data_IF_852912992662
#
_entry.id   IF_852912992662
#
_cell.length_a   1.000
_cell.length_b   1.000
_cell.length_c   1.000
_cell.angle_alpha   90.00
_cell.angle_beta   90.00
_cell.angle_gamma   90.00
#
_symmetry.space_group_name_H-M   'P 1'
#
loop_
_entity.id
_entity.type
_entity.pdbx_description
1 polymer ?
#
# COMPACT_ATOMS: atom_id res chain seq x y z
N UNK A 1 2.36 -0.91 -7.27
CA UNK A 1 1.47 -1.70 -7.02
C UNK A 1 2.46 -2.95 -7.42
N UNK A 2 1.88 -4.31 -6.24
CA UNK A 2 2.87 -5.37 -6.48
C UNK A 2 2.07 -6.09 -7.40
N UNK A 3 2.63 -5.81 -8.41
CA UNK A 3 2.39 -5.98 -10.22
C UNK A 3 3.15 -7.72 -9.94
N UNK A 4 1.69 -8.88 -10.01
CA UNK A 4 2.04 -9.77 -10.66
C UNK A 4 1.59 -9.81 -11.95
N UNK A 5 2.11 -9.74 -12.96
CA UNK A 5 2.38 -10.51 -14.41
C UNK A 5 3.05 -11.58 -14.41
N UNK A 6 1.93 -12.47 -14.05
CA UNK A 6 2.08 -14.00 -14.43
C UNK A 6 1.67 -14.04 -15.51
N UNK A 7 3.07 -14.42 -16.09
CA UNK A 7 2.92 -15.18 -18.23
C UNK A 7 3.07 -16.60 -17.68
N UNK A 8 2.06 -17.59 -17.02
CA UNK A 8 2.46 -18.33 -17.22
C UNK A 8 0.15 -18.99 -16.88
N UNK A 9 -0.27 -19.45 -18.21
CA UNK A 9 -1.21 -20.45 -18.34
C UNK A 9 -2.62 -19.97 -17.09
N UNK A 10 -3.80 -19.78 -18.19
CA UNK A 10 -4.82 -20.20 -18.00
C UNK A 10 -5.78 -21.06 -16.48
N UNK A 11 -6.54 -20.24 -16.09
CA UNK A 11 -8.04 -20.38 -15.51
C UNK A 11 -8.99 -20.02 -15.84
N UNK A 12 -9.78 -20.24 -16.59
CA UNK A 12 -11.10 -19.36 -16.85
C UNK A 12 -12.19 -19.81 -15.56
N UNK A 13 -12.73 -18.63 -15.02
CA UNK A 13 -13.55 -18.28 -14.09
C UNK A 13 -14.87 -17.61 -14.17
N UNK A 14 -16.04 -17.90 -14.83
CA UNK A 14 -16.56 -16.93 -15.36
C UNK A 14 -17.89 -16.46 -14.78
N UNK A 15 -18.38 -15.12 -14.67
CA UNK A 15 -19.42 -14.25 -13.83
C UNK A 15 -20.50 -15.06 -13.37
N UNK A 16 -21.04 -15.29 -11.95
CA UNK A 16 -22.26 -15.18 -12.01
C UNK A 16 -22.49 -15.16 -10.19
N UNK A 17 -23.57 -14.13 -9.88
CA UNK A 17 -24.15 -14.53 -8.71
C UNK A 17 -24.05 -13.91 -7.64
N UNK A 18 -24.60 -13.02 -6.89
CA UNK A 18 -24.78 -12.50 -5.55
C UNK A 18 -24.59 -14.02 -4.17
N UNK A 19 -23.49 -13.56 -3.52
CA UNK A 19 -23.16 -14.09 -2.03
C UNK A 19 -22.52 -13.16 -1.23
N UNK A 20 -23.40 -12.99 -0.16
CA UNK A 20 -22.78 -12.63 0.93
C UNK A 20 -21.61 -13.38 1.13
N UNK A 21 -20.41 -12.81 0.86
CA UNK A 21 -18.86 -12.44 0.77
C UNK A 21 -18.79 -12.45 2.04
N UNK A 22 -18.65 -13.96 3.39
CA UNK A 22 -17.90 -14.22 4.22
C UNK A 22 -16.34 -13.79 4.37
N UNK A 23 -16.23 -12.33 5.05
CA UNK A 23 -14.77 -12.06 4.72
C UNK A 23 -14.53 -12.65 6.33
N UNK A 24 -12.97 -13.44 5.43
CA UNK A 24 -12.44 -14.16 6.55
C UNK A 24 -12.10 -13.65 7.57
N UNK A 25 -12.40 -14.63 8.55
CA UNK A 25 -12.14 -14.11 10.72
C UNK A 25 -10.67 -13.59 10.21
N UNK A 26 -9.86 -13.97 9.55
CA UNK A 26 -8.15 -13.23 9.86
C UNK A 26 -8.85 -11.83 8.84
N UNK A 27 -9.28 -11.41 7.83
CA UNK A 27 -9.68 -10.17 7.30
C UNK A 27 -10.46 -9.69 8.47
N UNK A 28 -10.87 -10.23 8.85
CA UNK A 28 -12.21 -9.55 9.93
C UNK A 28 -11.52 -8.80 10.99
N UNK A 29 -10.73 -9.63 11.75
CA UNK A 29 -9.84 -9.48 12.67
C UNK A 29 -8.59 -8.33 12.36
N UNK A 30 -7.61 -8.52 10.98
CA UNK A 30 -6.95 -7.45 10.44
C UNK A 30 -8.18 -6.15 10.34
N UNK A 31 -9.20 -6.01 9.68
CA UNK A 31 -9.69 -4.78 9.77
C UNK A 31 -10.30 -4.01 10.91
N UNK A 32 -10.51 -4.44 12.07
CA UNK A 32 -10.52 -4.44 13.93
C UNK A 32 -9.61 -3.22 14.21
N UNK A 33 -8.33 -3.93 13.45
CA UNK A 33 -6.96 -3.37 14.20
C UNK A 33 -6.80 -2.21 13.51
N UNK A 34 -7.38 -1.12 12.36
CA UNK A 34 -6.96 -0.12 11.84
C UNK A 34 -7.64 0.56 12.60
N UNK A 35 -6.69 1.96 12.45
CA UNK A 35 -5.34 2.11 11.40
C UNK A 35 -4.13 1.60 11.72
N UNK A 36 -3.26 1.17 10.85
CA UNK A 36 -1.99 0.62 10.84
C UNK A 36 -0.77 1.97 10.69
N UNK A 37 0.28 1.96 11.06
CA UNK A 37 0.84 2.75 10.69
C UNK A 37 2.69 2.59 10.52
N UNK A 38 3.03 3.22 9.55
CA UNK A 38 4.31 2.58 9.04
C UNK A 38 5.16 4.02 8.85
N UNK A 39 6.67 3.81 8.96
CA UNK A 39 7.82 4.63 8.75
C UNK A 39 8.77 4.34 7.96
N UNK A 40 9.35 5.05 7.16
CA UNK A 40 10.97 4.42 6.52
C UNK A 40 11.43 5.29 5.09
N UNK A 41 12.17 5.38 5.03
CA UNK A 41 13.19 5.88 3.63
C UNK A 41 12.58 5.35 2.55
N UNK A 42 12.59 5.99 1.53
CA UNK A 42 11.69 5.32 -0.02
C UNK A 42 12.81 4.95 -0.04
N UNK A 43 12.90 4.01 -1.33
CA UNK A 43 14.06 2.90 -1.89
C UNK A 43 13.75 2.70 -2.83
N UNK A 44 14.75 2.33 -4.13
CA UNK A 44 14.38 2.02 -4.95
C UNK A 44 13.54 0.70 -5.31
N UNK A 45 12.77 0.41 -6.04
CA UNK A 45 11.90 -0.47 -6.54
C UNK A 45 12.37 -1.07 -7.51
N UNK A 46 11.69 -2.30 -7.76
CA UNK A 46 12.45 -2.99 -9.04
C UNK A 46 11.70 -2.72 -10.72
N UNK A 47 11.34 -1.44 -10.31
CA UNK A 47 10.65 -0.73 -11.80
C UNK A 47 9.91 -1.25 -12.53
N UNK A 48 8.97 -2.15 -12.22
CA UNK A 48 7.88 -2.87 -12.92
C UNK A 48 6.69 -1.58 -13.70
N UNK A 49 7.14 -0.64 -14.24
CA UNK A 49 6.90 0.17 -15.56
C UNK A 49 5.54 1.29 -14.68
N UNK A 50 5.32 1.11 -13.51
CA UNK A 50 4.33 1.59 -12.31
C UNK A 50 4.78 3.69 -12.97
N UNK A 51 5.97 3.86 -12.93
CA UNK A 51 6.08 5.37 -13.05
C UNK A 51 5.98 5.72 -14.73
N UNK A 52 5.77 4.80 -15.97
CA UNK A 52 5.64 4.90 -17.34
C UNK A 52 4.08 5.27 -17.57
N UNK A 53 3.75 4.19 -16.60
CA UNK A 53 1.83 4.53 -16.35
C UNK A 53 1.43 5.79 -15.73
N UNK A 54 2.23 6.39 -15.49
CA UNK A 54 1.59 7.22 -14.96
C UNK A 54 1.18 7.45 -13.31
N UNK A 55 1.72 6.13 -12.48
CA UNK A 55 1.32 5.87 -11.22
C UNK A 55 2.62 5.27 -10.30
N UNK A 56 3.71 6.36 -10.15
CA UNK A 56 4.74 6.25 -9.54
C UNK A 56 4.62 5.62 -8.35
N UNK A 57 5.54 4.38 -7.75
CA UNK A 57 4.84 4.25 -6.55
C UNK A 57 6.42 3.86 -5.79
N UNK A 58 6.50 4.63 -4.47
CA UNK A 58 7.29 4.57 -3.32
C UNK A 58 7.30 3.04 -2.95
N UNK A 59 8.86 2.49 -2.92
CA UNK A 59 8.61 1.42 -2.01
C UNK A 59 9.54 1.62 -0.89
N UNK A 60 9.46 0.45 0.11
CA UNK A 60 9.67 0.88 1.39
C UNK A 60 10.58 -0.56 2.14
N UNK A 61 11.78 -0.16 2.68
CA UNK A 61 12.90 -1.32 2.97
C UNK A 61 12.36 -2.50 3.58
N UNK A 62 12.89 -3.56 3.25
CA UNK A 62 12.37 -4.96 3.84
C UNK A 62 12.03 -4.84 5.04
N UNK A 63 13.13 -4.29 6.22
CA UNK A 63 13.13 -4.22 7.57
C UNK A 63 11.40 -3.40 7.94
N UNK A 64 11.08 -2.10 7.62
CA UNK A 64 9.71 -1.88 7.87
C UNK A 64 8.86 -2.92 7.41
N UNK A 65 8.79 -3.49 5.95
CA UNK A 65 8.12 -4.61 5.61
C UNK A 65 8.04 -5.78 6.10
N UNK A 66 8.75 -6.37 7.12
CA UNK A 66 8.84 -6.75 7.69
C UNK A 66 8.28 -6.86 9.71
N UNK A 67 8.11 -5.54 9.77
CA UNK A 67 7.71 -4.83 11.06
C UNK A 67 6.41 -4.29 11.27
N UNK A 68 5.70 -5.17 10.34
CA UNK A 68 4.52 -4.67 9.48
C UNK A 68 3.31 -6.13 10.42
N UNK A 69 2.55 -5.66 10.94
CA UNK A 69 1.80 -6.63 11.78
C UNK A 69 1.48 -8.14 10.69
N UNK A 70 1.88 -9.54 11.47
CA UNK A 70 1.62 -10.53 10.73
C UNK A 70 -0.15 -10.90 9.87
N UNK A 71 -0.99 -10.02 10.87
CA UNK A 71 -2.04 -10.33 10.44
C UNK A 71 -2.59 -9.13 9.11
N UNK A 72 -1.73 -8.63 8.72
CA UNK A 72 -1.64 -7.91 7.23
C UNK A 72 -2.16 -8.68 6.08
N UNK A 73 -2.89 -8.63 5.45
CA UNK A 73 -3.29 -9.57 4.80
C UNK A 73 -2.43 -9.13 3.37
N UNK A 74 -2.28 -9.91 1.76
CA UNK A 74 -1.75 -9.19 0.77
C UNK A 74 -2.98 -8.37 0.31
N UNK A 75 -2.80 -7.07 -0.26
CA UNK A 75 -3.67 -7.00 -1.15
C UNK A 75 -3.89 -5.27 -1.75
N UNK A 76 -4.65 -4.66 -1.52
CA UNK A 76 -4.98 -3.08 -1.70
C UNK A 76 -5.45 -2.56 -0.87
N UNK A 77 -4.97 -1.62 -0.07
CA UNK A 77 -4.90 -0.46 0.83
C UNK A 77 -4.67 0.92 0.49
N UNK A 78 -5.82 1.86 1.39
CA UNK A 78 -5.75 3.08 1.18
C UNK A 78 -5.51 3.69 2.33
N UNK A 79 -5.41 5.41 2.54
CA UNK A 79 -4.75 5.76 3.87
C UNK A 79 -4.46 7.45 3.39
N UNK A 80 -3.45 7.54 3.95
CA UNK A 80 -2.83 8.49 4.29
C UNK A 80 -1.10 8.87 4.32
N UNK A 81 -0.44 9.76 3.14
CA UNK A 81 0.85 9.72 3.18
C UNK A 81 1.00 10.95 3.62
N UNK A 82 2.74 11.19 4.37
CA UNK A 82 3.68 12.53 4.36
C UNK A 82 4.98 12.03 4.09
N UNK A 83 5.28 13.11 3.31
CA UNK A 83 7.09 12.76 3.18
C UNK A 83 7.68 13.83 3.82
N UNK A 84 9.08 13.72 4.45
CA UNK A 84 9.96 14.67 5.21
C UNK A 84 8.81 15.89 5.68
N UNK A 85 7.72 14.56 6.60
CA UNK A 85 7.08 15.99 7.47
C UNK A 85 6.61 17.13 6.39
N UNK A 86 6.47 17.09 5.07
CA UNK A 86 5.38 18.20 4.48
C UNK A 86 3.64 17.92 4.38
N UNK A 87 3.02 18.25 4.05
CA UNK A 87 1.72 18.44 3.83
C UNK A 87 1.40 16.76 3.75
N UNK A 88 -0.13 16.24 3.95
CA UNK A 88 -0.65 14.79 4.41
C UNK A 88 -1.51 14.66 2.90
N UNK A 89 -1.21 13.84 2.12
CA UNK A 89 -1.95 13.19 1.17
C UNK A 89 -2.34 12.37 1.27
N UNK A 90 -3.57 11.90 0.23
CA UNK A 90 -3.76 10.89 0.08
C UNK A 90 -3.39 9.30 -0.45
N UNK A 91 -3.28 8.20 -0.16
CA UNK A 91 -2.68 7.13 -0.67
C UNK A 91 -3.76 6.07 -0.89
N UNK A 92 -2.80 5.34 -1.79
CA UNK A 92 -3.58 3.68 -2.52
C UNK A 92 -1.89 3.10 -2.00
N UNK A 93 -1.65 1.85 -1.38
CA UNK A 93 -0.99 0.58 -0.81
C UNK A 93 -1.05 -0.53 -1.28
N UNK A 94 -0.18 -1.24 -1.84
CA UNK A 94 -0.28 -2.84 -2.28
C UNK A 94 0.78 -2.93 -1.36
N UNK A 95 0.44 -4.15 -0.55
CA UNK A 95 1.20 -5.14 0.21
C UNK A 95 0.99 -6.53 -0.62
N UNK A 96 2.09 -7.22 -1.00
CA UNK A 96 2.05 -8.50 -1.89
C UNK A 96 3.45 -9.27 -1.77
N UNK A 97 3.04 -10.56 -1.81
CA UNK A 97 4.84 -11.38 -1.89
C UNK A 97 5.66 -11.07 -3.27
N UNK A 98 6.82 -11.23 -2.99
CA UNK A 98 7.65 -10.64 -3.64
C UNK A 98 8.18 -11.90 -4.87
N UNK A 99 8.34 -11.81 -6.08
CA UNK A 99 8.75 -13.11 -7.08
C UNK A 99 10.25 -13.16 -5.97
N UNK A 100 10.79 -12.31 -6.26
CA UNK A 100 12.19 -11.97 -6.39
C UNK A 100 13.42 -12.51 -5.12
N UNK A 101 12.50 -12.62 -4.06
CA UNK A 101 12.78 -13.22 -3.24
C UNK A 101 12.19 -14.77 -2.95
N UNK A 102 11.65 -15.39 -3.89
CA UNK A 102 10.88 -16.72 -4.07
C UNK A 102 9.55 -16.78 -2.87
N UNK A 103 8.96 -15.20 -3.13
CA UNK A 103 7.55 -15.06 -2.01
C UNK A 103 8.29 -15.40 -0.83
N UNK A 104 9.32 -15.20 -0.27
CA UNK A 104 9.08 -15.37 1.38
C UNK A 104 9.21 -14.02 1.45
N UNK A 105 9.44 -13.05 1.46
CA UNK A 105 9.13 -11.77 1.50
C UNK A 105 7.85 -11.11 0.93
N UNK A 106 7.46 -10.33 1.96
CA UNK A 106 6.33 -9.14 1.24
C UNK A 106 7.12 -8.15 0.76
N UNK A 107 6.49 -7.19 0.13
CA UNK A 107 6.59 -5.96 -0.49
C UNK A 107 5.72 -4.80 -0.10
N UNK A 108 5.83 -3.86 -0.14
CA UNK A 108 4.81 -2.79 0.60
C UNK A 108 5.21 -1.23 -0.95
N UNK A 109 4.39 -1.43 -1.28
CA UNK A 109 4.38 -0.08 -2.72
C UNK A 109 3.52 0.44 -2.16
N UNK A 110 3.59 2.29 -2.11
CA UNK A 110 2.62 3.53 -2.16
C UNK A 110 2.36 4.66 -2.73
N UNK A 111 1.41 4.37 -3.65
CA UNK A 111 1.34 5.47 -4.64
C UNK A 111 0.44 6.65 -3.90
N UNK A 112 1.38 7.71 -3.73
CA UNK A 112 0.81 9.08 -3.06
C UNK A 112 -0.36 9.70 -3.96
N UNK A 113 -1.32 10.44 -3.70
CA UNK A 113 -2.32 11.05 -4.58
C UNK A 113 -2.09 12.41 -4.81
N UNK A 114 -0.76 12.36 -5.05
CA UNK A 114 0.40 13.97 -5.20
C UNK A 114 1.12 14.09 -6.75
N UNK A 115 1.57 15.24 -6.96
CA UNK A 115 2.55 15.07 -8.19
C UNK A 115 3.54 15.89 -7.45
N UNK A 116 4.79 15.17 -6.76
CA UNK A 116 6.01 15.79 -6.48
C UNK A 116 7.00 16.40 -7.79
N UNK A 117 7.79 16.76 -7.28
CA UNK A 117 9.10 17.77 -8.17
C UNK A 117 9.35 16.57 -8.14
N UNK A 118 10.37 15.97 -9.01
CA UNK A 118 11.55 15.19 -8.64
C UNK A 118 10.99 13.90 -7.98
N UNK A 119 12.17 12.62 -8.01
CA UNK A 119 12.07 11.66 -7.41
C UNK A 119 12.12 11.72 -6.05
N UNK A 120 11.50 10.87 -5.31
CA UNK A 120 11.50 10.86 -3.76
C UNK A 120 12.53 10.02 -2.72
N UNK A 121 13.20 9.46 -3.76
CA UNK A 121 14.34 8.48 -3.58
C UNK A 121 14.87 8.94 -1.95
N UNK A 122 15.24 8.47 -0.77
CA UNK A 122 15.93 8.51 0.48
C UNK A 122 14.45 9.56 1.47
N UNK A 123 13.97 10.17 1.25
CA UNK A 123 12.84 11.02 1.69
C UNK A 123 12.13 9.86 2.49
N UNK A 124 11.90 10.51 3.80
CA UNK A 124 11.18 9.70 5.10
C UNK A 124 9.39 9.65 4.24
N UNK A 125 8.98 8.25 4.11
CA UNK A 125 7.72 8.41 4.07
C UNK A 125 7.21 7.78 5.42
N UNK A 126 5.88 8.29 6.09
CA UNK A 126 5.55 8.35 6.83
C UNK A 126 3.44 7.33 6.64
N UNK A 127 3.11 7.17 6.85
CA UNK A 127 1.69 5.89 6.03
C UNK A 127 0.83 5.46 7.01
N UNK A 128 -0.25 5.84 7.38
CA UNK A 128 -1.88 5.56 7.99
C UNK A 128 -2.43 4.76 7.18
N UNK A 129 -2.53 3.69 7.03
CA UNK A 129 -3.15 2.77 6.46
C UNK A 129 -4.56 2.82 7.01
N UNK A 130 -5.77 3.15 6.49
CA UNK A 130 -7.23 3.80 7.42
C UNK A 130 -8.24 2.68 6.46
N UNK A 131 -7.90 1.64 5.70
CA UNK A 131 -8.47 0.72 5.29
C UNK A 131 -8.07 0.03 4.29
N UNK A 132 -8.87 -0.86 4.14
CA UNK A 132 -8.63 -1.92 2.82
C UNK A 132 -9.34 -2.01 1.55
N UNK A 133 -8.93 -1.95 0.40
CA UNK A 133 -9.53 -1.97 -0.31
C UNK A 133 -10.59 -3.20 -1.62
N UNK A 134 -9.52 -4.18 -1.73
CA UNK A 134 -9.45 -5.66 -2.63
C UNK A 134 -8.19 -6.38 -2.21
N UNK A 135 -8.44 -7.81 -2.25
CA UNK A 135 -7.18 -8.86 -2.59
C UNK A 135 -6.45 -8.70 -3.84
N UNK A 136 -5.12 -9.03 -4.02
CA UNK A 136 -4.71 -9.14 -4.93
C UNK A 136 -5.08 -9.72 -6.20
N UNK A 137 -4.64 -8.84 -7.45
CA UNK A 137 -5.50 -9.46 -8.53
C UNK A 137 -4.85 -10.04 -9.62
N UNK A 138 -4.84 -10.36 -10.70
CA UNK A 138 -4.29 -11.04 -11.54
C UNK A 138 -4.85 -10.35 -12.89
N UNK A 139 -4.33 -9.60 -13.69
CA UNK A 139 -4.60 -8.64 -14.93
C UNK A 139 -4.19 -9.68 -16.13
N UNK A 140 -5.06 -10.05 -17.25
CA UNK A 140 -5.03 -10.01 -18.39
C UNK A 140 -4.14 -9.30 -19.81
N UNK A 141 -4.43 -7.94 -19.49
CA UNK A 141 -3.86 -7.19 -20.11
C UNK A 141 -3.72 -5.70 -19.09
N UNK A 142 -2.39 -5.06 -19.76
CA UNK A 142 -1.80 -3.83 -19.47
C UNK A 142 -3.25 -3.02 -19.23
N UNK A 143 -3.90 -2.76 -20.01
CA UNK A 143 -5.31 -1.97 -19.78
C UNK A 143 -6.18 -1.66 -18.50
N UNK A 144 -6.48 -3.60 -18.37
CA UNK A 144 -7.15 -3.96 -17.36
C UNK A 144 -6.74 -3.43 -16.22
N UNK A 145 -5.25 -3.83 -15.90
CA UNK A 145 -4.47 -3.60 -14.85
C UNK A 145 -4.35 -1.65 -14.48
N UNK A 146 -4.50 -0.92 -15.55
CA UNK A 146 -4.77 0.23 -15.61
C UNK A 146 -5.61 0.69 -15.07
N UNK A 147 -7.23 0.73 -15.73
CA UNK A 147 -8.28 0.36 -15.33
C UNK A 147 -8.59 0.20 -14.07
N UNK A 148 -8.03 -1.14 -13.50
CA UNK A 148 -7.94 -1.13 -12.38
C UNK A 148 -7.81 -0.26 -11.06
N UNK A 149 -6.09 -0.01 -11.26
CA UNK A 149 -5.71 0.80 -10.69
C UNK A 149 -6.60 2.07 -10.68
N UNK A 150 -6.69 2.87 -11.41
CA UNK A 150 -8.03 4.02 -11.32
C UNK A 150 -9.09 3.96 -10.78
N UNK A 151 -9.22 2.73 -10.52
CA UNK A 151 -10.99 2.33 -9.96
C UNK A 151 -10.51 2.49 -8.45
N UNK A 152 -9.38 2.20 -8.24
CA UNK A 152 -8.45 1.64 -6.63
C UNK A 152 -8.78 3.09 -6.07
N UNK A 153 -7.87 3.91 -6.93
CA UNK A 153 -7.77 5.35 -6.71
C UNK A 153 -9.31 6.00 -6.42
N UNK A 154 -9.62 6.20 -7.32
CA UNK A 154 -11.67 6.36 -7.28
C UNK A 154 -12.02 5.94 -6.15
N UNK A 155 -11.97 4.85 -5.34
CA UNK A 155 -12.87 4.02 -4.38
C UNK A 155 -11.82 4.90 -2.77
N UNK A 156 -10.32 5.00 -3.15
CA UNK A 156 -10.14 5.54 -2.13
C UNK A 156 -9.87 6.89 -1.43
N UNK A 157 -10.46 7.61 -2.85
CA UNK A 157 -10.73 9.35 -2.78
C UNK A 157 -11.92 9.38 -2.23
N UNK A 158 -12.90 8.32 -2.66
CA UNK A 158 -14.54 8.58 -2.04
C UNK A 158 -14.63 7.81 -0.50
N UNK A 159 -14.01 7.06 -0.28
CA UNK A 159 -14.07 6.55 1.02
C UNK A 159 -13.15 7.45 2.37
N UNK A 160 -11.86 8.33 1.80
CA UNK A 160 -11.53 9.20 2.48
C UNK A 160 -12.10 10.69 3.17
N UNK A 161 -12.90 10.90 1.74
CA UNK A 161 -14.11 11.87 1.95
C UNK A 161 -15.33 11.92 2.86
N UNK A 162 -15.93 10.38 2.50
CA UNK A 162 -17.36 10.29 3.06
C UNK A 162 -17.02 9.62 4.26
N UNK A 163 -16.46 8.71 5.11
CA UNK A 163 -16.28 8.55 6.16
C UNK A 163 -15.21 9.60 6.92
N UNK A 164 -16.01 9.96 7.73
CA UNK A 164 -15.76 11.05 8.96
C UNK A 164 -14.62 10.40 9.68
N UNK A 165 -14.42 9.54 10.18
CA UNK A 165 -13.20 8.59 10.62
C UNK A 165 -12.12 8.61 10.64
N UNK A 166 -12.12 8.33 8.66
CA UNK A 166 -11.12 8.25 7.60
C UNK A 166 -10.29 9.28 7.55
N UNK A 167 -11.62 10.61 7.56
CA UNK A 167 -11.07 11.75 6.78
C UNK A 167 -10.17 12.58 8.21
N UNK A 168 -10.44 11.77 9.17
CA UNK A 168 -10.04 13.08 10.28
C UNK A 168 -8.48 12.38 10.91
N UNK A 169 -8.29 11.05 9.91
CA UNK A 169 -6.70 10.43 10.10
C UNK A 169 -5.62 11.13 9.21
N UNK A 170 -6.39 12.21 8.69
CA UNK A 170 -5.06 13.35 7.95
C UNK A 170 -4.36 13.98 9.22
N UNK A 171 -5.16 14.15 10.11
CA UNK A 171 -4.64 15.32 11.42
C UNK A 171 -4.01 14.89 12.34
N UNK A 172 -3.99 13.06 12.37
CA UNK A 172 -3.14 12.55 13.69
C UNK A 172 -1.72 12.93 13.89
N UNK A 173 -1.48 13.06 14.82
CA UNK A 173 -0.35 13.25 15.79
C UNK A 173 0.82 12.63 15.44
N UNK A 174 0.91 11.25 14.87
CA UNK A 174 1.91 10.53 14.14
C UNK A 174 2.29 11.46 13.14
N UNK A 175 1.57 11.89 11.87
CA UNK A 175 2.40 12.86 11.20
C UNK A 175 3.25 14.24 11.53
N UNK A 176 2.68 14.80 12.65
CA UNK A 176 3.10 15.91 13.30
C UNK A 176 4.43 15.31 14.37
N UNK A 177 4.68 14.31 15.11
CA UNK A 177 5.92 13.54 15.47
C UNK A 177 6.98 13.38 14.80
N UNK A 178 7.90 13.81 15.48
CA UNK A 178 9.85 14.11 14.61
C UNK A 178 10.13 12.86 14.88
N UNK A 179 9.21 11.80 14.37
CA UNK A 179 9.99 9.84 14.63
C UNK A 179 11.37 10.08 14.33
N UNK A 180 12.17 10.35 15.73
CA UNK A 180 13.81 10.70 15.37
C UNK A 180 14.14 8.73 14.88
N UNK A 181 14.32 9.19 13.90
CA UNK A 181 15.23 7.47 13.10
C UNK A 181 16.53 7.23 14.35
N UNK A 182 15.93 7.00 15.35
CA UNK A 182 17.15 6.62 16.70
C UNK A 182 16.44 5.77 17.39
N UNK A 183 16.81 4.42 16.89
CA UNK A 183 16.84 3.29 17.69
C UNK A 183 17.24 2.01 16.25
N UNK A 184 18.15 1.77 16.35
CA UNK A 184 18.62 0.55 15.88
C UNK A 184 20.30 0.74 15.39
N UNK A 185 20.61 1.43 16.25
CA UNK A 185 22.05 1.03 16.85
C UNK A 185 22.53 1.15 17.93
N UNK A 186 22.23 -0.20 18.48
CA UNK A 186 22.50 -0.58 20.20
C UNK A 186 21.99 -1.73 20.17
N UNK A 187 23.05 -3.03 20.04
CA UNK A 187 22.46 -4.04 20.04
C UNK A 187 23.54 -5.42 19.76
N UNK A 188 24.62 -4.83 20.23
CA UNK A 188 25.95 -5.92 20.88
C UNK A 188 26.94 -6.37 19.96
N UNK A 189 28.21 -6.36 20.16
CA UNK A 189 29.23 -6.15 20.84
C UNK A 189 29.52 -7.44 21.24
#
# INVERSE_FOLDING_TARGET
>A
MVLLFNSRNFCTITKRNCCHSTTSLSLQKMLNNLPFFACGKIVSGFGRGSKELGIPTANYPLEVVKSLPDAIQPGVYYGWANVDNGPVYKMVMSIGWNPFYDNKEKSMETHILHKFDGDLYGCLLKVCIAGYLRPEENFKSLDDLIARIKQDIADAEDLLETNESNRQLQYHDYFSSNSSLNNLKNGKN
#
